data_IF_895416981161
#
_entry.id   IF_895416981161
#
_cell.length_a   1.000
_cell.length_b   1.000
_cell.length_c   1.000
_cell.angle_alpha   90.00
_cell.angle_beta   90.00
_cell.angle_gamma   90.00
#
_symmetry.space_group_name_H-M   'P 1'
#
loop_
_entity.id
_entity.type
_entity.pdbx_description
1 polymer ?
#
# COMPACT_ATOMS: atom_id res chain seq x y z
N UNK A 1 18.76 -4.54 17.83
CA UNK A 1 17.96 -4.01 16.86
C UNK A 1 16.91 -4.42 17.27
N UNK A 2 15.21 -3.69 17.50
CA UNK A 2 13.90 -3.82 17.42
C UNK A 2 13.95 -4.66 16.58
N UNK A 3 12.53 -5.49 17.07
CA UNK A 3 12.00 -6.76 16.22
C UNK A 3 11.59 -5.44 15.30
N UNK A 4 10.30 -4.82 15.32
CA UNK A 4 9.60 -3.85 14.97
C UNK A 4 10.38 -3.26 13.95
N UNK A 5 11.67 -2.71 14.13
CA UNK A 5 12.72 -1.98 12.95
C UNK A 5 12.67 -3.12 12.49
N UNK A 6 13.33 -4.42 12.82
CA UNK A 6 13.82 -5.29 11.42
C UNK A 6 12.51 -5.37 10.47
N UNK A 7 11.43 -5.99 11.07
CA UNK A 7 10.16 -5.80 10.21
C UNK A 7 9.94 -4.84 9.21
N UNK A 8 10.18 -3.42 9.93
CA UNK A 8 9.87 -2.21 8.79
C UNK A 8 10.86 -2.17 7.82
N UNK A 9 12.49 -2.84 7.92
CA UNK A 9 13.34 -3.01 6.86
C UNK A 9 12.88 -3.99 5.63
N UNK A 10 12.06 -5.04 6.34
CA UNK A 10 12.01 -6.04 5.26
C UNK A 10 11.00 -5.60 4.56
N UNK A 11 10.02 -4.64 5.26
CA UNK A 11 8.20 -4.44 4.53
C UNK A 11 8.90 -3.42 3.68
N UNK A 12 9.88 -2.64 3.99
CA UNK A 12 10.51 -1.64 2.62
C UNK A 12 11.25 -1.90 1.80
N UNK A 13 11.91 -3.16 2.01
CA UNK A 13 12.77 -3.17 1.03
C UNK A 13 11.62 -4.35 0.06
N UNK A 14 10.60 -5.01 0.52
CA UNK A 14 9.82 -5.58 -0.40
C UNK A 14 8.81 -4.43 -1.64
N UNK A 15 8.62 -3.25 -0.51
CA UNK A 15 7.77 -2.19 -1.17
C UNK A 15 8.63 -1.53 -2.20
N UNK A 16 9.73 -1.14 -2.26
CA UNK A 16 10.64 -0.42 -2.82
C UNK A 16 10.75 -1.09 -4.06
N UNK A 17 10.55 -2.35 -4.17
CA UNK A 17 10.08 -3.31 -5.60
C UNK A 17 8.85 -2.74 -6.05
N UNK A 18 8.41 -2.66 -5.44
CA UNK A 18 7.13 -2.18 -5.69
C UNK A 18 6.35 -0.45 -6.31
N UNK A 19 7.59 0.43 -6.08
CA UNK A 19 7.48 1.87 -6.32
C UNK A 19 7.83 2.06 -7.90
N UNK A 20 6.58 2.82 -7.68
CA UNK A 20 6.31 3.81 -9.39
C UNK A 20 5.74 4.87 -8.90
N UNK A 21 5.80 5.41 -10.23
CA UNK A 21 5.15 6.80 -10.51
C UNK A 21 3.82 6.21 -11.05
N UNK A 22 3.31 5.07 -11.36
CA UNK A 22 2.01 4.90 -11.52
C UNK A 22 0.74 4.28 -10.36
N UNK A 23 0.31 5.15 -9.88
CA UNK A 23 -1.02 4.65 -8.93
C UNK A 23 -1.72 3.24 -9.54
N UNK A 24 -2.03 3.43 -10.83
CA UNK A 24 -2.49 1.64 -11.29
C UNK A 24 -1.43 0.71 -10.87
N UNK A 25 -0.40 0.55 -10.80
CA UNK A 25 0.27 -0.27 -10.46
C UNK A 25 0.85 -0.46 -9.54
N UNK A 26 0.83 0.32 -8.95
CA UNK A 26 1.29 0.24 -7.19
C UNK A 26 0.11 -0.59 -6.55
N UNK A 27 -1.45 0.28 -6.96
CA UNK A 27 -2.57 -0.64 -6.28
C UNK A 27 -2.56 -2.12 -6.12
N UNK A 28 -2.28 -2.90 -8.28
CA UNK A 28 -2.12 -4.16 -8.02
C UNK A 28 -0.87 -4.66 -7.81
N UNK A 29 0.31 -4.29 -7.62
CA UNK A 29 1.38 -4.78 -6.81
C UNK A 29 0.92 -4.87 -5.38
N UNK A 30 -0.15 -4.26 -4.45
CA UNK A 30 -0.11 -4.28 -3.91
C UNK A 30 -1.70 -5.47 -3.24
N UNK A 31 -2.35 -6.05 -4.65
CA UNK A 31 -3.71 -7.15 -4.53
C UNK A 31 -5.09 -6.19 -4.13
N UNK A 32 -4.90 -4.96 -4.62
CA UNK A 32 -5.97 -4.36 -4.68
C UNK A 32 -6.57 -4.23 -6.47
N UNK A 33 -7.46 -5.46 -6.25
CA UNK A 33 -8.05 -5.10 -7.86
C UNK A 33 -8.57 -3.43 -8.62
N UNK A 34 -8.00 -3.81 -9.64
CA UNK A 34 -8.70 -2.56 -10.45
C UNK A 34 -9.57 -3.28 -11.57
N UNK A 35 -10.82 -2.40 -11.64
CA UNK A 35 -11.50 -2.93 -12.67
C UNK A 35 -11.00 -2.94 -14.20
N UNK A 36 -11.56 -3.81 -15.14
CA UNK A 36 -10.80 -4.01 -16.18
C UNK A 36 -9.42 -4.38 -16.44
N UNK A 37 -8.77 -5.57 -17.42
CA UNK A 37 -7.51 -6.08 -17.95
C UNK A 37 -7.34 -5.01 -18.94
N UNK A 38 -7.33 -4.00 -19.09
CA UNK A 38 -6.26 -3.03 -19.57
C UNK A 38 -6.43 -1.59 -18.92
N UNK A 39 -5.55 -0.67 -19.37
CA UNK A 39 -5.97 0.55 -18.60
C UNK A 39 -7.14 1.04 -18.02
N UNK A 40 -6.70 1.36 -16.59
CA UNK A 40 -8.17 1.76 -15.61
C UNK A 40 -8.44 3.33 -16.22
N UNK A 41 -9.61 3.41 -15.91
CA UNK A 41 -10.51 4.78 -15.70
C UNK A 41 -10.12 5.29 -14.65
N UNK A 42 -9.55 6.65 -14.55
CA UNK A 42 -8.85 7.32 -13.61
C UNK A 42 -9.79 7.22 -12.23
N UNK A 43 -11.61 7.18 -12.72
CA UNK A 43 -12.25 6.68 -11.62
C UNK A 43 -12.12 5.13 -11.25
N UNK A 44 -11.85 4.07 -11.58
CA UNK A 44 -11.61 3.00 -10.83
C UNK A 44 -10.21 2.83 -10.00
N UNK A 45 -9.26 3.72 -10.60
CA UNK A 45 -7.89 4.13 -10.09
C UNK A 45 -7.99 5.03 -8.39
N UNK A 46 -9.45 5.82 -8.58
CA UNK A 46 -9.85 6.27 -7.34
C UNK A 46 -10.38 5.35 -6.28
N UNK A 47 -11.62 4.59 -6.58
CA UNK A 47 -12.38 3.50 -6.22
C UNK A 47 -11.39 2.87 -5.32
N UNK A 48 -9.94 2.05 -6.12
CA UNK A 48 -9.14 1.17 -5.36
C UNK A 48 -8.49 2.09 -4.75
N UNK A 49 -7.67 2.84 -5.07
CA UNK A 49 -7.15 3.72 -3.83
C UNK A 49 -8.08 4.01 -2.68
N UNK A 50 -9.24 4.76 -2.33
CA UNK A 50 -10.29 4.49 -1.39
C UNK A 50 -9.90 3.18 -0.84
N UNK A 51 -9.89 1.89 -1.16
CA UNK A 51 -10.27 0.75 -1.02
C UNK A 51 -8.75 0.28 -0.12
N UNK A 52 -7.64 0.78 -1.03
CA UNK A 52 -6.03 0.30 -0.35
C UNK A 52 -6.24 0.85 0.98
N UNK A 53 -6.45 2.54 1.11
CA UNK A 53 -6.42 3.67 2.33
C UNK A 53 -7.26 2.48 3.42
N UNK A 54 -8.07 2.57 3.11
CA UNK A 54 -9.16 1.19 4.00
C UNK A 54 -8.42 -0.09 4.64
N UNK A 55 -7.75 -0.55 3.54
CA UNK A 55 -7.38 -1.72 4.36
C UNK A 55 -5.97 -1.48 4.47
N UNK A 56 -5.63 -0.68 4.22
CA UNK A 56 -4.20 -0.92 4.73
C UNK A 56 -4.01 0.30 6.50
N UNK A 57 -4.99 0.66 6.75
CA UNK A 57 -5.20 1.65 7.65
C UNK A 57 -4.58 1.47 9.00
N UNK A 58 -3.87 2.36 9.42
CA UNK A 58 -2.96 1.76 10.90
C UNK A 58 -4.23 1.38 11.59
N UNK A 59 -5.21 2.70 11.95
CA UNK A 59 -6.10 1.93 12.77
C UNK A 59 -6.84 0.39 12.77
N UNK A 60 -7.34 0.04 11.40
CA UNK A 60 -7.71 -1.38 11.29
C UNK A 60 -6.30 -2.61 11.33
N UNK A 61 -5.35 -2.54 11.40
CA UNK A 61 -5.01 -3.57 11.80
C UNK A 61 -4.57 -3.88 12.42
N UNK A 62 -4.10 -5.30 12.78
CA UNK A 62 -4.38 -5.99 14.39
C UNK A 62 -3.40 -5.04 15.39
N UNK A 63 -3.87 -4.71 16.56
CA UNK A 63 -3.04 -4.54 17.54
C UNK A 63 -1.70 -5.16 18.29
N UNK A 64 -2.42 -6.26 18.18
CA UNK A 64 -1.19 -7.33 18.67
C UNK A 64 -0.35 -8.07 18.10
N UNK A 65 -0.88 -8.11 16.63
CA UNK A 65 0.11 -8.60 15.71
C UNK A 65 1.47 -7.45 15.05
N UNK A 66 2.58 -7.36 15.46
CA UNK A 66 3.35 -6.26 15.32
C UNK A 66 3.78 -5.96 13.23
N UNK A 67 3.61 -7.63 12.60
CA UNK A 67 3.92 -7.53 11.46
C UNK A 67 2.81 -7.06 10.57
N UNK A 68 1.91 -7.32 11.29
CA UNK A 68 0.45 -6.75 10.43
C UNK A 68 0.15 -5.58 10.32
N UNK A 69 1.01 -4.78 11.88
CA UNK A 69 0.82 -3.10 12.18
C UNK A 69 1.64 -2.21 11.22
N UNK A 70 3.46 -3.15 11.07
CA UNK A 70 4.31 -2.24 10.16
C UNK A 70 3.73 -2.37 9.23
N UNK A 71 3.30 -3.63 8.36
CA UNK A 71 3.02 -3.90 6.79
C UNK A 71 1.62 -2.55 6.47
N UNK A 72 0.72 -2.23 7.36
CA UNK A 72 -0.12 -1.57 7.34
C UNK A 72 0.01 0.04 6.91
N UNK A 73 1.28 0.20 7.94
CA UNK A 73 2.01 1.23 8.36
C UNK A 73 2.75 1.84 6.95
N UNK A 74 3.60 1.01 6.74
CA UNK A 74 4.34 1.23 5.48
C UNK A 74 3.48 1.34 4.14
N UNK A 75 2.84 -0.05 4.03
CA UNK A 75 1.42 0.37 2.78
C UNK A 75 1.28 1.47 2.64
N UNK A 76 -0.07 2.00 3.57
CA UNK A 76 -0.52 3.54 4.24
C UNK A 76 0.50 4.23 3.30
N UNK A 77 1.67 4.52 4.36
CA UNK A 77 2.73 5.53 3.90
C UNK A 77 2.96 5.62 2.20
N UNK A 78 3.13 4.53 1.64
CA UNK A 78 3.39 4.12 0.23
C UNK A 78 2.12 4.56 -0.75
N UNK A 79 1.33 4.31 -0.33
CA UNK A 79 0.15 4.57 -1.12
C UNK A 79 -0.33 6.36 -0.73
N UNK A 80 -0.22 7.02 0.31
CA UNK A 80 -0.38 8.33 0.29
C UNK A 80 0.74 9.35 -0.40
N UNK A 81 2.20 8.14 -0.27
CA UNK A 81 3.18 9.55 -1.23
C UNK A 81 2.97 9.15 -2.57
N UNK A 82 1.96 8.49 -3.32
CA UNK A 82 2.08 8.21 -4.52
C UNK A 82 0.93 8.92 -5.06
N UNK A 83 -0.06 8.81 -3.68
CA UNK A 83 -0.78 9.73 -4.50
C UNK A 83 -0.87 11.67 -4.61
N UNK A 84 0.40 12.03 -3.95
CA UNK A 84 0.68 13.52 -3.64
C UNK A 84 1.26 13.80 -4.94
N UNK A 85 2.19 12.92 -5.52
CA UNK A 85 2.35 12.41 -7.16
C UNK A 85 1.65 12.35 -8.14
N UNK A 86 0.55 11.85 -8.00
CA UNK A 86 -0.58 11.44 -9.01
C UNK A 86 -1.60 12.19 -8.93
#
# INVERSE_FOLDING_TARGET
MNLKEQIRVEIRQELDKLETSDMATLLRGLGIELGGDSDPLPHEVQTAYKQAVLKFHPDRASKTDIRHQVEAEEKFKLISRTKRNF
#
